data_IF_952803073139
#
_entry.id   IF_952803073139
#
_cell.length_a   1.000
_cell.length_b   1.000
_cell.length_c   1.000
_cell.angle_alpha   90.00
_cell.angle_beta   90.00
_cell.angle_gamma   90.00
#
_symmetry.space_group_name_H-M   'P 1'
#
loop_
_entity.id
_entity.type
_entity.pdbx_description
1 polymer ?
#
# COMPACT_ATOMS: atom_id res chain seq x y z
N UNK A 1 19.08 5.43 -0.16
CA UNK A 1 18.24 6.59 -0.80
C UNK A 1 16.91 5.80 -0.42
N UNK A 2 16.34 7.27 0.41
CA UNK A 2 15.03 7.61 0.90
C UNK A 2 13.88 6.47 0.08
N UNK A 3 13.94 6.67 -1.20
CA UNK A 3 12.89 6.49 -2.19
C UNK A 3 13.10 4.92 -2.61
N UNK A 4 13.98 4.15 -2.27
CA UNK A 4 14.76 2.94 -3.21
C UNK A 4 13.35 1.68 -3.34
N UNK A 5 12.74 1.89 -2.42
CA UNK A 5 11.94 0.68 -2.72
C UNK A 5 10.58 1.47 -3.26
N UNK A 6 10.09 2.46 -3.01
CA UNK A 6 8.80 2.40 -3.55
C UNK A 6 9.15 2.37 -5.70
N UNK A 7 10.56 3.16 -5.66
CA UNK A 7 10.85 2.71 -6.82
C UNK A 7 11.08 1.48 -7.48
N UNK A 8 11.60 0.73 -6.55
CA UNK A 8 12.12 -0.69 -6.86
C UNK A 8 10.25 -1.57 -7.40
N UNK A 9 9.33 -1.31 -6.57
CA UNK A 9 8.13 -1.38 -6.45
C UNK A 9 7.97 -0.82 -7.97
N UNK A 10 7.66 0.49 -8.53
CA UNK A 10 7.34 0.88 -9.54
C UNK A 10 8.10 0.07 -10.89
N UNK A 11 9.36 0.18 -10.42
CA UNK A 11 9.87 -0.62 -11.74
C UNK A 11 9.97 -2.27 -12.04
N UNK A 12 9.61 -3.07 -10.79
CA UNK A 12 9.15 -4.19 -10.97
C UNK A 12 7.62 -3.59 -11.68
N UNK A 13 6.64 -3.03 -11.49
CA UNK A 13 5.11 -2.90 -12.26
C UNK A 13 5.58 -2.62 -13.65
N UNK A 14 6.40 -1.69 -13.90
CA UNK A 14 6.93 -1.63 -15.78
C UNK A 14 7.57 -2.83 -16.04
N UNK A 15 8.54 -3.48 -15.25
CA UNK A 15 9.07 -4.38 -15.99
C UNK A 15 7.89 -5.83 -16.13
N UNK A 16 7.06 -5.81 -15.24
CA UNK A 16 5.86 -6.80 -15.55
C UNK A 16 4.90 -6.61 -16.55
N UNK A 17 4.09 -5.48 -17.07
CA UNK A 17 3.65 -4.65 -18.04
C UNK A 17 4.80 -5.14 -19.23
N UNK A 18 5.94 -4.52 -19.33
CA UNK A 18 6.51 -5.15 -20.28
C UNK A 18 6.97 -6.18 -20.67
N UNK A 19 6.90 -7.46 -20.07
CA UNK A 19 6.81 -8.70 -20.30
C UNK A 19 5.37 -9.22 -21.07
N UNK A 20 4.19 -8.34 -20.70
CA UNK A 20 2.79 -9.26 -21.39
C UNK A 20 3.11 -8.67 -22.87
N UNK A 21 2.06 -9.78 -23.69
CA UNK A 21 1.79 -10.01 -24.68
C UNK A 21 0.73 -9.45 -25.12
N UNK A 22 0.89 -8.18 -26.65
CA UNK A 22 0.26 -7.18 -26.45
C UNK A 22 -1.05 -8.41 -27.40
N UNK A 23 -0.69 -9.79 -27.54
CA UNK A 23 -1.95 -10.71 -27.92
C UNK A 23 -2.80 -11.21 -26.68
N UNK A 24 -2.25 -11.09 -26.03
CA UNK A 24 -3.11 -11.08 -24.52
C UNK A 24 -4.69 -10.03 -24.11
N UNK A 25 -4.55 -8.85 -25.22
CA UNK A 25 -5.12 -7.75 -24.38
C UNK A 25 -6.16 -7.88 -24.29
N UNK A 26 -7.50 -7.59 -23.45
CA UNK A 26 -9.01 -8.05 -23.85
C UNK A 26 -9.42 -7.21 -24.86
N UNK A 27 -10.41 -8.10 -25.42
CA UNK A 27 -11.19 -7.74 -26.44
C UNK A 27 -12.19 -6.37 -26.04
N UNK A 28 -12.86 -6.71 -24.99
CA UNK A 28 -14.13 -5.82 -24.31
C UNK A 28 -13.76 -5.24 -23.34
N UNK A 29 -13.01 -3.88 -23.43
CA UNK A 29 -11.62 -3.52 -22.09
C UNK A 29 -12.66 -2.74 -21.33
N UNK A 30 -13.02 -3.24 -20.26
CA UNK A 30 -14.03 -2.17 -19.25
C UNK A 30 -13.17 -1.14 -18.37
N UNK A 31 -13.03 -0.25 -19.54
CA UNK A 31 -12.57 1.14 -19.51
C UNK A 31 -13.01 1.78 -17.84
N UNK A 32 -14.14 1.64 -17.34
CA UNK A 32 -14.64 2.62 -16.13
C UNK A 32 -14.07 1.37 -14.94
N UNK A 33 -13.91 0.10 -14.94
CA UNK A 33 -13.38 -0.74 -14.31
C UNK A 33 -11.58 -0.22 -14.48
N UNK A 34 -11.05 0.00 -15.16
CA UNK A 34 -9.51 0.12 -15.78
C UNK A 34 -9.17 1.06 -14.86
N UNK A 35 -9.92 2.99 -14.62
CA UNK A 35 -9.86 3.91 -14.12
C UNK A 35 -10.04 3.49 -13.23
N UNK A 36 -11.21 2.97 -12.54
CA UNK A 36 -11.27 3.15 -11.00
C UNK A 36 -10.09 2.29 -10.43
N UNK A 37 -9.58 1.33 -11.02
CA UNK A 37 -8.42 0.22 -9.89
C UNK A 37 -7.20 0.75 -10.40
N UNK A 38 -7.08 1.33 -11.33
CA UNK A 38 -5.83 2.40 -11.88
C UNK A 38 -5.40 3.24 -11.39
N UNK A 39 -6.89 3.97 -11.14
CA UNK A 39 -6.43 5.41 -10.43
C UNK A 39 -5.95 4.94 -8.44
N UNK A 40 -7.01 3.77 -8.34
CA UNK A 40 -6.32 3.67 -6.44
C UNK A 40 -5.39 2.70 -6.81
N UNK A 41 -4.53 2.22 -7.21
CA UNK A 41 -3.70 1.33 -7.47
C UNK A 41 -2.22 2.52 -7.60
N UNK A 42 -2.37 3.89 -8.39
CA UNK A 42 -1.45 4.94 -8.19
C UNK A 42 -1.80 5.92 -6.72
N UNK A 43 -2.50 5.82 -6.47
CA UNK A 43 -2.57 6.21 -5.29
C UNK A 43 -2.09 5.60 -4.09
N UNK A 44 -1.96 3.76 -4.30
CA UNK A 44 -1.72 3.13 -3.19
C UNK A 44 -0.20 3.35 -3.20
N UNK A 45 0.33 3.35 -4.47
CA UNK A 45 1.97 3.53 -4.77
C UNK A 45 2.26 4.89 -4.65
N UNK A 46 1.72 5.99 -4.42
CA UNK A 46 2.14 7.03 -3.64
C UNK A 46 2.21 6.98 -2.08
N UNK A 47 1.36 6.65 -1.66
CA UNK A 47 1.08 6.14 -0.22
C UNK A 47 2.21 5.39 0.00
N UNK A 48 3.09 4.33 -0.81
CA UNK A 48 4.09 3.80 -0.31
C UNK A 48 5.47 4.86 -0.30
N UNK A 49 5.77 6.28 -1.04
CA UNK A 49 6.15 7.19 -1.10
C UNK A 49 6.17 8.35 0.13
N UNK A 50 5.41 8.46 0.66
CA UNK A 50 4.51 8.95 1.69
C UNK A 50 5.33 8.50 2.94
N UNK A 51 4.60 7.19 3.01
CA UNK A 51 5.33 6.39 4.28
C UNK A 51 6.69 6.45 4.64
N UNK A 52 7.68 6.58 3.63
CA UNK A 52 8.93 6.63 3.98
C UNK A 52 9.47 7.91 4.43
N UNK A 53 8.25 8.90 3.83
CA UNK A 53 8.89 10.31 4.56
C UNK A 53 8.38 10.88 5.98
N UNK A 54 6.72 10.21 5.64
CA UNK A 54 6.40 10.95 6.97
C UNK A 54 6.53 10.07 8.47
N UNK A 55 6.61 8.74 8.42
CA UNK A 55 6.18 7.78 9.60
C UNK A 55 7.74 7.65 9.66
N UNK A 56 7.99 8.14 11.22
CA UNK A 56 9.44 7.86 11.65
C UNK A 56 9.70 6.88 12.69
N UNK A 57 8.52 6.04 13.10
CA UNK A 57 7.71 5.40 13.79
C UNK A 57 8.43 4.09 13.36
N UNK A 58 9.50 3.38 13.76
CA UNK A 58 10.20 1.80 12.82
C UNK A 58 9.16 0.86 12.91
N UNK A 59 8.45 0.32 13.68
CA UNK A 59 7.53 -0.87 13.54
C UNK A 59 6.09 -0.10 12.97
N UNK A 60 5.39 1.08 13.12
CA UNK A 60 4.47 1.60 12.50
C UNK A 60 5.17 1.36 10.40
N UNK A 61 6.23 2.10 10.39
CA UNK A 61 6.33 2.16 9.36
C UNK A 61 6.84 0.96 8.84
N UNK A 62 6.94 -0.08 9.04
CA UNK A 62 7.43 -1.62 8.20
C UNK A 62 5.74 -2.33 8.41
N UNK A 63 4.97 -2.22 9.46
CA UNK A 63 3.09 -2.45 9.07
C UNK A 63 2.66 -1.72 8.29
N UNK A 64 2.90 -0.51 7.88
CA UNK A 64 2.38 0.41 6.65
C UNK A 64 2.67 -0.50 5.46
N UNK A 65 4.48 -0.22 5.26
CA UNK A 65 4.69 -0.29 4.18
C UNK A 65 4.52 -1.66 3.75
N UNK A 66 4.91 -2.71 4.61
CA UNK A 66 3.77 -3.96 3.99
C UNK A 66 2.51 -4.32 3.57
N UNK A 67 1.58 -3.46 4.55
CA UNK A 67 0.22 -3.42 4.15
C UNK A 67 0.02 -2.67 2.87
N UNK A 68 0.86 -1.31 2.79
CA UNK A 68 0.43 -0.49 1.65
C UNK A 68 0.95 -1.79 0.37
N UNK A 69 1.98 -2.43 0.52
CA UNK A 69 2.47 -3.38 -1.29
C UNK A 69 1.56 -4.64 -1.19
N UNK A 70 1.15 -4.82 -0.07
CA UNK A 70 0.02 -6.19 -0.34
C UNK A 70 -1.14 -5.52 -0.55
N UNK A 71 -1.95 -3.94 -1.14
CA UNK A 71 -2.81 -3.64 -0.76
C UNK A 71 -2.34 -3.05 -2.57
N UNK A 72 -0.85 -2.39 -2.40
CA UNK A 72 -0.86 -2.12 -4.01
C UNK A 72 -1.00 -3.17 -5.10
N UNK A 73 -0.14 -4.37 -4.92
CA UNK A 73 -0.12 -5.57 -5.63
C UNK A 73 -1.68 -5.99 -5.92
N UNK A 74 -2.49 -6.14 -4.81
CA UNK A 74 -4.24 -6.45 -5.09
C UNK A 74 -4.17 -5.84 -6.43
N UNK A 75 -4.55 -4.26 -6.08
CA UNK A 75 -4.85 -3.53 -7.23
C UNK A 75 -4.40 -3.67 -8.24
N UNK A 76 -2.99 -3.55 -8.46
CA UNK A 76 -2.33 -3.64 -9.28
C UNK A 76 -2.78 -4.88 -10.79
N UNK A 77 -3.21 -6.18 -10.05
CA UNK A 77 -3.54 -7.17 -10.31
C UNK A 77 -4.87 -7.50 -11.13
N UNK A 78 -5.49 -6.50 -9.89
CA UNK A 78 -7.09 -5.83 -10.65
C UNK A 78 -7.24 -5.13 -11.80
N UNK A 79 -6.08 -4.08 -11.88
CA UNK A 79 -5.76 -3.53 -13.02
C UNK A 79 -5.55 -3.94 -14.11
N UNK A 80 -4.42 -4.93 -14.42
CA UNK A 80 -3.88 -5.56 -15.10
C UNK A 80 -5.19 -6.65 -15.50
N UNK A 81 -6.25 -7.09 -15.19
CA UNK A 81 -7.06 -8.28 -15.54
C UNK A 81 -7.95 -7.49 -16.22
N UNK A 82 -8.17 -6.24 -16.26
CA UNK A 82 -9.09 -5.21 -16.86
C UNK A 82 -8.65 -4.59 -18.28
N UNK A 83 -7.18 -5.34 -18.54
CA UNK A 83 -6.38 -4.69 -19.71
C UNK A 83 -5.94 -6.32 -20.38
N UNK A 84 -5.66 -7.46 -19.71
CA UNK A 84 -5.41 -8.37 -20.00
C UNK A 84 -6.07 -9.51 -19.76
N UNK A 85 -6.46 -11.17 -20.53
CA UNK A 85 -7.08 -11.95 -20.23
C UNK A 85 -6.03 -12.85 -19.82
N UNK A 86 -6.62 -13.40 -18.36
CA UNK A 86 -5.84 -14.38 -16.85
C UNK A 86 -7.26 -15.12 -17.10
N UNK A 87 -6.93 -16.11 -16.48
CA UNK A 87 -7.19 -17.32 -15.81
C UNK A 87 -8.18 -16.38 -14.38
N UNK A 88 -9.77 -16.37 -14.29
CA UNK A 88 -10.44 -15.46 -13.37
C UNK A 88 -10.25 -16.13 -12.13
N UNK A 89 -10.58 -17.42 -12.01
CA UNK A 89 -10.09 -18.16 -10.74
C UNK A 89 -8.88 -17.89 -9.86
N UNK A 90 -8.00 -17.84 -10.36
CA UNK A 90 -6.33 -17.72 -10.03
C UNK A 90 -5.92 -16.05 -10.00
N UNK A 91 -6.46 -14.61 -10.52
CA UNK A 91 -6.45 -13.60 -10.27
C UNK A 91 -7.44 -13.15 -9.59
N UNK A 92 -8.73 -13.62 -8.81
CA UNK A 92 -9.22 -13.31 -7.89
C UNK A 92 -8.86 -14.09 -7.07
N UNK A 93 -8.53 -14.63 -6.56
CA UNK A 93 -8.06 -15.68 -5.33
C UNK A 93 -6.69 -14.73 -4.83
N UNK A 94 -5.90 -14.59 -5.38
CA UNK A 94 -4.56 -13.66 -5.12
C UNK A 94 -4.54 -11.91 -4.76
N UNK A 95 -5.90 -11.65 -6.05
CA UNK A 95 -6.73 -10.53 -5.77
C UNK A 95 -6.86 -10.27 -3.72
N UNK A 96 -7.92 -10.91 -4.09
CA UNK A 96 -8.63 -11.05 -2.37
C UNK A 96 -7.32 -11.34 -0.76
N UNK A 97 -6.66 -12.40 -1.52
CA UNK A 97 -5.93 -12.82 -0.04
C UNK A 97 -4.45 -11.20 -0.38
N UNK A 98 -4.58 -11.31 -1.08
CA UNK A 98 -2.77 -9.61 -0.88
C UNK A 98 -4.27 -8.64 -0.48
N UNK A 99 -5.22 -8.25 -0.46
CA UNK A 99 -5.47 -7.43 -0.24
C UNK A 99 -6.16 -7.45 1.54
N UNK A 100 -6.80 -8.67 1.50
CA UNK A 100 -7.17 -9.36 3.20
C UNK A 100 -5.46 -9.16 3.81
N UNK A 101 -4.80 -9.47 3.27
CA UNK A 101 -3.30 -9.70 4.22
C UNK A 101 -2.50 -8.43 4.60
N UNK A 102 -2.75 -7.23 3.55
CA UNK A 102 -2.41 -6.11 3.52
C UNK A 102 -3.29 -5.06 3.96
N UNK A 103 -4.44 -5.22 4.08
CA UNK A 103 -5.42 -5.16 5.44
C UNK A 103 -5.57 -4.88 6.85
N UNK A 104 -5.26 -6.24 6.84
CA UNK A 104 -4.79 -6.72 8.41
C UNK A 104 -2.92 -6.17 8.28
N UNK A 105 -2.00 -6.09 7.99
CA UNK A 105 -1.11 -5.55 7.94
C UNK A 105 -0.88 -3.96 8.50
N UNK A 106 -2.30 -3.14 7.63
CA UNK A 106 -2.62 -1.60 7.87
C UNK A 106 -3.17 -1.14 9.13
N UNK A 107 -4.32 -2.19 9.53
CA UNK A 107 -5.11 -2.20 10.76
C UNK A 107 -3.77 -2.68 12.12
N UNK A 108 -3.05 -3.19 11.89
CA UNK A 108 -1.40 -3.46 13.11
C UNK A 108 -1.50 -2.05 13.43
N UNK A 109 -0.41 -1.82 11.96
CA UNK A 109 -0.29 -0.14 11.98
C UNK A 109 -1.00 0.78 12.74
N UNK A 110 -1.75 1.23 12.14
CA UNK A 110 -2.72 1.97 12.90
C UNK A 110 -3.22 2.05 14.22
N UNK A 111 -2.83 0.26 15.27
CA UNK A 111 -3.53 0.37 16.54
C UNK A 111 -1.75 0.64 17.19
N UNK A 112 -0.63 0.22 16.25
CA UNK A 112 0.63 0.67 16.90
C UNK A 112 0.76 1.96 17.09
N UNK A 113 0.62 3.20 16.01
CA UNK A 113 0.38 4.19 15.69
C UNK A 113 -0.14 4.96 17.23
N UNK A 114 -1.54 4.49 17.18
CA UNK A 114 -2.61 4.64 18.23
C UNK A 114 -1.92 4.66 19.62
N UNK A 115 -1.00 3.54 20.00
CA UNK A 115 -0.19 3.26 21.30
C UNK A 115 0.74 3.78 21.58
N UNK A 116 1.01 4.61 20.48
CA UNK A 116 2.68 5.54 20.44
C UNK A 116 2.26 6.41 20.67
N UNK A 117 1.11 6.88 20.01
CA UNK A 117 0.65 8.40 20.62
C UNK A 117 -0.04 8.63 22.17
N UNK A 118 -0.64 7.82 22.90
CA UNK A 118 -1.20 7.57 23.72
C UNK A 118 0.05 7.49 24.54
N UNK A 119 1.27 7.15 24.36
CA UNK A 119 2.97 7.22 25.49
C UNK A 119 3.14 8.04 25.45
N UNK A 120 3.00 8.85 23.85
CA UNK A 120 3.71 10.49 23.94
C UNK A 120 2.96 11.44 24.89
N UNK A 121 1.29 11.26 24.57
CA UNK A 121 0.85 12.18 25.01
C UNK A 121 0.97 11.88 26.54
N UNK A 122 0.92 10.51 27.49
CA UNK A 122 1.39 10.57 28.85
C UNK A 122 2.06 11.12 29.19
N UNK A 123 3.51 11.11 28.40
CA UNK A 123 5.04 11.63 28.71
C UNK A 123 4.54 13.16 28.62
N UNK A 124 4.14 13.66 27.84
CA UNK A 124 3.96 15.56 27.73
C UNK A 124 3.16 16.14 28.72
N UNK A 125 2.47 15.10 29.51
CA UNK A 125 1.06 15.67 30.29
C UNK A 125 2.15 15.41 32.12
N UNK A 126 3.22 14.34 32.00
CA UNK A 126 4.11 14.16 33.52
C UNK A 126 4.97 15.29 32.61
N UNK A 127 5.64 15.54 31.91
CA UNK A 127 6.46 16.72 32.20
C UNK A 127 5.55 18.13 32.30
N UNK A 128 4.67 18.13 31.73
CA UNK A 128 3.85 19.79 32.36
C UNK A 128 3.74 19.65 33.43
N UNK A 129 3.06 18.30 34.06
CA UNK A 129 3.47 18.56 35.61
C UNK A 129 4.46 18.62 36.68
N UNK A 130 5.37 18.73 36.27
CA UNK A 130 6.48 18.93 36.30
C UNK A 130 7.29 20.11 36.61
N UNK A 131 6.84 20.79 35.46
CA UNK A 131 7.14 22.13 34.96
C UNK A 131 6.53 23.11 36.50
N UNK A 132 7.25 23.21 37.20
CA UNK A 132 6.69 23.87 38.56
C UNK A 132 7.04 25.55 38.98
N UNK A 133 7.47 25.82 37.01
CA UNK A 133 7.99 27.44 37.34
C UNK A 133 7.47 28.16 35.80
N UNK A 134 5.65 28.00 35.62
CA UNK A 134 4.82 28.89 35.33
C UNK A 134 3.62 29.42 35.84
#
# INVERSE_FOLDING_TARGET
MRYAYPILILLLSIAFIATEDVSNLDVDINYFGLAAYGSISIIMLLALFIVQRIINIKEVYYYLLTGFTFVYVSLFISTMDKLYVYPADVTDILEDLFRLVGSAFVVIAIIKWIKYNEEINSQLIELASLDDLT
#
